data_IF_874531888120
#
_entry.id   IF_874531888120
#
_cell.length_a   1.000
_cell.length_b   1.000
_cell.length_c   1.000
_cell.angle_alpha   90.00
_cell.angle_beta   90.00
_cell.angle_gamma   90.00
#
_symmetry.space_group_name_H-M   'P 1'
#
loop_
_entity.id
_entity.type
_entity.pdbx_description
1 polymer ?
#
# COMPACT_ATOMS: atom_id res chain seq x y z
N UNK A 1 -6.61 -54.43 16.88
CA UNK A 1 -5.99 -53.00 15.91
C UNK A 1 -7.49 -52.17 15.23
N UNK A 2 -7.39 -51.39 16.53
CA UNK A 2 -8.25 -50.16 16.19
C UNK A 2 -7.98 -48.68 15.14
N UNK A 3 -7.94 -48.67 14.31
CA UNK A 3 -7.46 -47.08 13.08
C UNK A 3 -8.45 -46.44 14.13
N UNK A 4 -8.16 -45.49 14.93
CA UNK A 4 -8.71 -44.15 14.60
C UNK A 4 -8.62 -43.06 13.63
N UNK A 5 -9.17 -42.96 12.64
CA UNK A 5 -9.37 -42.19 11.47
C UNK A 5 -9.50 -40.63 12.28
N UNK A 6 -8.41 -40.15 12.32
CA UNK A 6 -9.00 -38.77 12.87
C UNK A 6 -8.83 -37.44 11.75
N UNK A 7 -10.46 -37.31 11.16
CA UNK A 7 -10.87 -36.12 10.13
C UNK A 7 -10.50 -35.10 10.54
N UNK A 8 -9.76 -34.54 10.57
CA UNK A 8 -9.21 -33.11 10.37
C UNK A 8 -9.84 -32.06 9.66
N UNK A 9 -10.63 -31.39 10.47
CA UNK A 9 -11.42 -30.08 9.87
C UNK A 9 -10.69 -29.04 8.97
N UNK A 10 -10.33 -29.59 7.56
CA UNK A 10 -9.73 -28.29 6.84
C UNK A 10 -10.44 -27.50 6.41
N UNK A 11 -11.83 -26.75 6.73
CA UNK A 11 -12.46 -25.98 6.46
C UNK A 11 -12.19 -24.52 7.11
N UNK A 12 -12.03 -24.52 8.29
CA UNK A 12 -11.95 -23.28 8.86
C UNK A 12 -10.87 -22.89 8.79
N UNK A 13 -9.72 -23.15 8.03
CA UNK A 13 -8.23 -22.52 7.77
C UNK A 13 -8.08 -21.76 6.46
N UNK A 14 -8.82 -22.07 5.50
CA UNK A 14 -9.09 -21.40 4.28
C UNK A 14 -9.58 -20.26 4.21
N UNK A 15 -11.06 -20.53 4.74
CA UNK A 15 -11.38 -19.41 4.67
C UNK A 15 -10.88 -17.96 5.55
N UNK A 16 -10.45 -18.22 6.67
CA UNK A 16 -9.66 -16.90 7.11
C UNK A 16 -8.61 -16.56 6.69
N UNK A 17 -7.66 -17.55 6.09
CA UNK A 17 -7.00 -17.14 4.93
C UNK A 17 -7.29 -16.27 3.84
N UNK A 18 -7.95 -16.78 3.38
CA UNK A 18 -8.58 -15.74 2.16
C UNK A 18 -9.35 -14.57 2.56
N UNK A 19 -9.99 -14.10 3.90
CA UNK A 19 -10.27 -13.01 4.20
C UNK A 19 -9.14 -12.28 4.44
N UNK A 20 -8.02 -12.70 5.29
CA UNK A 20 -6.88 -12.55 5.41
C UNK A 20 -6.08 -11.38 4.13
N UNK A 21 -5.73 -12.31 3.26
CA UNK A 21 -5.37 -11.79 2.05
C UNK A 21 -6.38 -10.89 1.78
N UNK A 22 -7.91 -10.85 1.82
CA UNK A 22 -8.91 -9.65 1.42
C UNK A 22 -8.14 -8.54 1.74
N UNK A 23 -8.45 -8.80 3.23
CA UNK A 23 -8.06 -7.41 3.88
C UNK A 23 -6.48 -7.03 3.89
N UNK A 24 -5.39 -7.64 3.62
CA UNK A 24 -4.21 -7.00 3.19
C UNK A 24 -4.23 -6.71 1.60
N UNK A 25 -4.66 -7.18 1.01
CA UNK A 25 -5.22 -6.73 -0.18
C UNK A 25 -5.86 -5.37 -0.36
N UNK A 26 -6.97 -5.06 0.27
CA UNK A 26 -7.65 -3.91 1.05
C UNK A 26 -6.91 -2.68 1.48
N UNK A 27 -5.79 -3.15 2.19
CA UNK A 27 -5.00 -2.09 3.11
C UNK A 27 -4.03 -1.72 2.48
N UNK A 28 -3.39 -2.73 1.60
CA UNK A 28 -2.56 -2.17 0.46
C UNK A 28 -2.80 -1.23 -0.60
N UNK A 29 -4.07 -1.15 -1.45
CA UNK A 29 -5.15 -0.08 -1.64
C UNK A 29 -5.20 0.97 -1.44
N UNK A 30 -5.27 1.03 0.04
CA UNK A 30 -6.10 1.84 0.93
C UNK A 30 -4.52 2.61 1.41
N UNK A 31 -3.15 2.24 1.15
CA UNK A 31 -1.99 3.03 1.50
C UNK A 31 -1.87 3.67 0.43
N UNK A 32 -2.19 3.35 -1.12
CA UNK A 32 -1.86 3.83 -2.83
C UNK A 32 -2.99 4.76 -2.40
N UNK A 33 -4.14 4.59 -2.23
CA UNK A 33 -4.97 5.82 -2.24
C UNK A 33 -4.71 7.29 -0.91
N UNK A 34 -4.31 6.82 0.02
CA UNK A 34 -3.54 7.62 0.95
C UNK A 34 -2.52 8.65 0.75
N UNK A 35 -1.49 7.66 0.29
CA UNK A 35 -0.19 7.96 -0.58
C UNK A 35 -0.61 9.37 -1.83
N UNK A 36 -1.15 8.86 -3.03
CA UNK A 36 -1.63 9.50 -3.85
C UNK A 36 -2.62 10.95 -3.11
N UNK A 37 -3.14 10.74 -2.38
CA UNK A 37 -3.99 12.23 -1.73
C UNK A 37 -3.12 12.76 -1.50
N UNK A 38 -2.26 12.29 -0.80
CA UNK A 38 -1.32 13.52 0.04
C UNK A 38 -0.27 13.83 -0.40
N UNK A 39 0.37 13.00 -1.78
CA UNK A 39 1.30 13.51 -2.99
C UNK A 39 0.77 14.45 -3.80
N UNK A 40 -0.90 14.25 -4.21
CA UNK A 40 -1.79 15.42 -5.06
C UNK A 40 -1.84 16.82 -4.34
N UNK A 41 -1.96 16.55 -2.84
CA UNK A 41 -1.87 17.55 -1.83
C UNK A 41 -0.81 18.45 -1.50
N UNK A 42 0.30 17.86 -1.80
CA UNK A 42 1.80 18.59 -1.99
C UNK A 42 2.03 19.08 -3.00
N UNK A 43 1.71 18.40 -4.37
CA UNK A 43 1.37 18.92 -5.64
C UNK A 43 0.85 20.48 -5.96
N UNK A 44 -0.62 20.34 -5.36
CA UNK A 44 -1.71 21.67 -5.15
C UNK A 44 -1.07 22.68 -4.40
N UNK A 45 -0.61 22.45 -3.38
CA UNK A 45 0.59 23.42 -2.73
C UNK A 45 1.84 23.70 -3.23
N UNK A 46 2.65 23.60 -3.87
CA UNK A 46 3.69 23.93 -4.73
C UNK A 46 2.75 24.59 -6.16
N UNK A 47 1.78 23.93 -6.74
CA UNK A 47 1.05 24.83 -7.58
C UNK A 47 0.56 26.23 -7.21
N UNK A 48 -0.05 25.93 -6.05
CA UNK A 48 -0.61 27.12 -5.58
C UNK A 48 0.28 28.44 -4.82
N UNK A 49 1.37 27.58 -4.79
CA UNK A 49 2.84 28.57 -4.38
C UNK A 49 3.51 29.23 -5.91
N UNK A 50 3.44 28.67 -6.96
CA UNK A 50 4.11 28.65 -8.43
C UNK A 50 4.79 28.20 -8.41
N UNK A 51 5.38 27.04 -7.92
CA UNK A 51 6.10 25.74 -8.03
C UNK A 51 5.51 24.48 -9.07
N UNK A 52 6.63 24.13 -9.77
CA UNK A 52 6.23 23.09 -10.67
C UNK A 52 6.72 21.79 -10.13
N UNK A 53 6.66 20.67 -9.10
CA UNK A 53 7.49 19.78 -8.94
C UNK A 53 8.80 19.44 -9.95
N UNK A 54 8.09 19.40 -10.94
CA UNK A 54 9.50 19.08 -12.15
C UNK A 54 10.58 20.13 -12.41
N UNK A 55 10.56 21.16 -11.71
CA UNK A 55 11.23 22.56 -11.74
C UNK A 55 12.46 22.15 -10.74
N UNK A 56 11.29 21.59 -9.37
CA UNK A 56 12.09 21.58 -7.82
C UNK A 56 12.87 20.28 -8.31
N UNK A 57 12.36 19.15 -9.17
CA UNK A 57 13.19 17.91 -9.25
C UNK A 57 14.35 18.23 -9.94
N UNK A 58 14.43 19.12 -10.81
CA UNK A 58 15.61 19.52 -11.74
C UNK A 58 16.53 20.70 -11.17
N UNK A 59 16.26 20.98 -9.96
CA UNK A 59 17.35 21.75 -9.25
C UNK A 59 17.52 21.24 -8.36
N UNK A 60 16.83 20.03 -7.17
CA UNK A 60 16.85 19.33 -6.45
C UNK A 60 18.11 18.29 -7.03
N UNK A 61 17.98 17.32 -8.20
CA UNK A 61 19.11 16.31 -8.72
C UNK A 61 20.31 17.31 -8.98
N UNK A 62 20.64 18.35 -9.23
CA UNK A 62 21.41 19.25 -9.10
C UNK A 62 22.28 19.65 -7.59
N UNK A 63 21.45 19.51 -6.52
CA UNK A 63 21.61 19.38 -5.11
C UNK A 63 22.27 18.60 -4.31
N UNK A 64 21.62 17.16 -4.99
CA UNK A 64 22.11 16.10 -3.91
C UNK A 64 23.48 15.67 -4.40
N UNK A 65 24.36 16.07 -4.32
CA UNK A 65 25.82 16.12 -4.20
C UNK A 65 26.65 16.79 -3.14
N UNK A 66 26.22 16.34 -2.00
CA UNK A 66 26.60 16.38 -0.31
C UNK A 66 26.15 15.00 0.03
#
# INVERSE_FOLDING_TARGET
MAMSTSTSTRGNGFVRRAFDRMVEARTIQARRYVNGYLLSLDDATLAAHGYDRRELEREGSATSAF
#
